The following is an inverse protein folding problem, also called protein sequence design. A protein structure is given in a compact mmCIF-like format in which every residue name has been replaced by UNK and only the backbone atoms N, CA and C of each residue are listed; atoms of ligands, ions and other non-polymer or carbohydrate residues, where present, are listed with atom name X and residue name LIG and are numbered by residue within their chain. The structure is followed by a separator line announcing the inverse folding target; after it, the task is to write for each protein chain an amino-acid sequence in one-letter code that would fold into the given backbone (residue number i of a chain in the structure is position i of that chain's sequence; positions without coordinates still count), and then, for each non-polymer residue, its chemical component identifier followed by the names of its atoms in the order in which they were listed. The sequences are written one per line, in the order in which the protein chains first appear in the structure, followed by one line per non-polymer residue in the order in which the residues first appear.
data_IF_092466521930
#
_entry.id   IF_092466521930
#
_cell.length_a   1.000
_cell.length_b   1.000
_cell.length_c   1.000
_cell.angle_alpha   90.00
_cell.angle_beta   90.00
_cell.angle_gamma   90.00
#
_symmetry.space_group_name_H-M   'P 1'
#
loop_
_entity.id
_entity.type
_entity.pdbx_description
1 polymer ?
#
# COMPACT_ATOMS: atom_id res chain seq x y z
N UNK A 1 -17.46 13.04 -3.12
CA UNK A 1 -15.90 12.40 -2.73
C UNK A 1 -16.42 11.33 -2.32
N UNK A 2 -17.43 10.96 -1.62
CA UNK A 2 -17.49 9.50 -1.42
C UNK A 2 -17.04 8.05 -1.71
N UNK A 3 -17.02 8.42 -3.42
CA UNK A 3 -17.02 6.88 -4.33
C UNK A 3 -14.73 7.11 -4.62
N UNK A 4 -14.09 7.91 -4.44
CA UNK A 4 -12.88 8.11 -4.30
C UNK A 4 -12.69 7.57 -3.19
N UNK A 5 -12.92 7.85 -1.89
CA UNK A 5 -12.77 7.15 -0.38
C UNK A 5 -12.66 5.86 -0.79
N UNK A 6 -13.87 5.29 -0.96
CA UNK A 6 -14.23 3.81 -1.05
C UNK A 6 -13.47 3.37 -2.06
N UNK A 7 -13.21 3.67 -2.95
CA UNK A 7 -11.90 3.32 -3.78
C UNK A 7 -10.43 3.33 -3.11
N UNK A 8 -10.34 4.32 -2.48
CA UNK A 8 -8.76 4.28 -1.68
C UNK A 8 -9.00 3.21 -0.47
N UNK A 9 -9.95 2.76 0.25
CA UNK A 9 -10.22 1.87 1.22
C UNK A 9 -9.97 0.95 0.54
N UNK A 10 -10.55 0.32 -0.46
CA UNK A 10 -10.48 -1.03 -1.20
C UNK A 10 -9.03 -0.89 -1.64
N UNK A 11 -8.47 -0.67 -2.43
CA UNK A 11 -6.79 0.19 -2.47
C UNK A 11 -6.22 -0.54 -1.22
N UNK A 12 -6.55 0.04 0.02
CA UNK A 12 -5.75 -0.60 1.24
C UNK A 12 -6.00 -1.59 1.36
N UNK A 13 -7.02 -2.41 1.31
CA UNK A 13 -7.48 -3.78 1.42
C UNK A 13 -6.64 -4.38 1.00
N UNK A 14 -6.59 -4.91 -0.56
CA UNK A 14 -5.37 -5.32 -1.35
C UNK A 14 -4.57 -5.49 -1.05
N UNK A 15 -3.81 -4.03 -0.48
CA UNK A 15 -2.36 -3.63 -0.44
C UNK A 15 -2.45 -4.72 1.26
N UNK A 16 -3.34 -4.86 1.77
CA UNK A 16 -2.59 -5.82 3.06
C UNK A 16 -2.91 -6.99 2.91
N UNK A 17 -4.04 -7.23 1.49
CA UNK A 17 -3.72 -8.70 1.62
C UNK A 17 -2.68 -9.31 0.55
N UNK A 18 -2.28 -8.14 -0.14
CA UNK A 18 -0.67 -8.16 -0.93
C UNK A 18 0.41 -8.68 -0.02
N UNK A 19 0.65 -7.89 1.41
CA UNK A 19 1.52 -7.70 2.52
C UNK A 19 1.56 -9.15 3.29
N UNK A 20 0.33 -9.89 3.45
CA UNK A 20 0.01 -11.25 3.63
C UNK A 20 -0.75 -10.85 5.39
N UNK A 21 -1.48 -9.31 5.01
CA UNK A 21 -1.91 -9.19 6.64
C UNK A 21 -3.43 -9.54 6.70
N UNK A 22 -4.07 -10.06 5.54
CA UNK A 22 -5.10 -10.46 5.77
C UNK A 22 -5.22 -11.43 4.51
N UNK A 23 -5.89 -11.96 4.79
CA UNK A 23 -5.99 -13.68 4.25
C UNK A 23 -7.02 -13.89 3.26
N UNK A 24 -8.31 -12.93 3.36
CA UNK A 24 -9.51 -12.49 2.94
C UNK A 24 -9.86 -11.48 2.31
N UNK A 25 -9.46 -11.33 1.01
CA UNK A 25 -9.63 -9.79 0.27
C UNK A 25 -11.37 -9.89 0.12
N UNK A 26 -11.94 -10.52 0.02
CA UNK A 26 -13.34 -10.07 -0.20
C UNK A 26 -14.38 -8.75 0.21
N UNK A 27 -15.12 -8.18 -0.20
CA UNK A 27 -16.02 -7.12 -0.01
C UNK A 27 -16.68 -7.14 1.44
N UNK A 28 -17.50 -8.87 1.35
CA UNK A 28 -17.85 -8.74 3.03
C UNK A 28 -16.90 -8.67 3.88
N UNK A 29 -15.47 -9.55 3.86
CA UNK A 29 -14.53 -9.51 5.16
C UNK A 29 -14.29 -7.42 5.26
N UNK A 30 -13.76 -7.05 4.11
CA UNK A 30 -13.76 -5.10 4.04
C UNK A 30 -15.18 -4.52 5.02
N UNK A 31 -16.42 -4.88 4.45
CA UNK A 31 -17.37 -4.79 5.03
C UNK A 31 -17.52 -4.73 6.71
N UNK A 32 -17.02 -5.91 6.80
CA UNK A 32 -16.87 -6.50 8.37
C UNK A 32 -16.02 -5.61 9.31
N UNK A 33 -14.75 -5.78 8.78
CA UNK A 33 -13.49 -4.44 9.06
C UNK A 33 -14.26 -3.33 9.72
N UNK A 34 -14.78 -2.49 8.22
CA UNK A 34 -15.52 -1.12 8.45
C UNK A 34 -16.02 -1.24 9.78
N UNK A 35 -17.10 -1.68 9.88
CA UNK A 35 -18.31 -2.29 10.67
C UNK A 35 -17.57 -2.07 12.27
N UNK A 36 -16.34 -2.98 12.06
CA UNK A 36 -15.96 -2.72 13.28
C UNK A 36 -15.01 -1.59 14.19
N UNK A 37 -14.73 -0.88 13.01
CA UNK A 37 -13.93 0.59 12.94
C UNK A 37 -15.15 1.35 13.33
N UNK A 38 -15.92 1.61 12.81
CA UNK A 38 -17.00 2.71 12.56
C UNK A 38 -18.60 2.58 12.99
N UNK A 39 -19.01 0.95 13.45
CA UNK A 39 -20.01 0.76 13.69
C UNK A 39 -21.03 0.55 12.44
N UNK A 40 -20.71 1.14 11.17
CA UNK A 40 -21.70 1.26 10.01
C UNK A 40 -21.41 -0.09 9.48
N UNK A 41 -22.90 -0.32 8.69
CA UNK A 41 -23.05 -2.00 8.16
C UNK A 41 -22.38 -1.54 6.68
N UNK A 42 -21.86 -0.83 5.98
CA UNK A 42 -22.02 -0.84 4.35
C UNK A 42 -20.72 0.41 4.33
N UNK A 43 -19.59 0.12 3.56
CA UNK A 43 -18.90 1.18 3.29
C UNK A 43 -19.28 1.97 2.64
N UNK A 44 -20.68 2.16 1.70
CA UNK A 44 -21.46 2.98 1.54
C UNK A 44 -22.07 4.42 2.28
N UNK A 45 -22.26 4.09 3.22
CA UNK A 45 -22.72 4.74 4.69
C UNK A 45 -21.97 5.50 5.57
N UNK A 46 -20.43 5.12 5.43
CA UNK A 46 -19.59 5.45 5.87
C UNK A 46 -19.66 7.25 5.68
N UNK A 47 -19.26 8.12 6.82
CA UNK A 47 -19.13 9.82 6.67
C UNK A 47 -17.63 9.88 6.56
N UNK A 48 -17.34 10.95 5.84
CA UNK A 48 -15.54 11.22 6.25
C UNK A 48 -14.88 10.65 6.93
N UNK A 49 -15.31 11.38 8.31
CA UNK A 49 -14.21 10.97 9.65
C UNK A 49 -13.95 9.61 9.76
N UNK A 50 -15.50 8.64 9.72
CA UNK A 50 -15.25 7.38 9.83
C UNK A 50 -14.32 6.61 8.75
N UNK A 51 -14.42 7.28 7.44
CA UNK A 51 -13.75 7.24 6.25
C UNK A 51 -12.15 7.14 6.77
N UNK A 52 -11.68 8.30 6.86
CA UNK A 52 -10.33 8.95 7.06
C UNK A 52 -10.03 7.68 8.53
N UNK A 53 -10.44 7.89 9.72
CA UNK A 53 -10.11 6.60 10.81
C UNK A 53 -10.19 5.36 10.60
N UNK A 54 -11.03 4.90 9.18
CA UNK A 54 -10.44 3.84 8.76
C UNK A 54 -9.57 3.41 7.94
N UNK A 55 -9.17 4.89 7.11
CA UNK A 55 -7.74 4.82 6.56
C UNK A 55 -6.52 4.72 6.99
N UNK A 56 -6.86 5.53 8.13
CA UNK A 56 -5.57 5.52 8.89
C UNK A 56 -5.43 4.32 10.00
N UNK A 57 -6.31 3.50 10.04
CA UNK A 57 -6.10 2.40 11.06
C UNK A 57 -5.54 1.12 10.30
N UNK A 58 -5.79 1.17 8.90
CA UNK A 58 -5.07 0.62 7.53
C UNK A 58 -4.35 0.83 7.01
N UNK A 59 -3.49 1.79 6.98
CA UNK A 59 -2.27 2.06 6.94
C UNK A 59 -1.40 2.19 7.89
N UNK A 60 -1.38 2.40 9.69
CA UNK A 60 -0.88 1.92 10.65
C UNK A 60 -0.73 0.44 10.37
N UNK A 61 -1.82 -0.50 9.91
CA UNK A 61 -1.64 -2.13 10.00
C UNK A 61 -0.23 -2.39 8.62
N UNK A 62 -0.60 -1.89 7.64
CA UNK A 62 0.43 -1.74 6.36
C UNK A 62 2.05 -1.43 6.67
N UNK A 63 2.18 -0.41 7.62
CA UNK A 63 3.50 -0.24 8.17
C UNK A 63 3.89 -0.83 8.86
N UNK A 64 3.36 -2.02 9.60
CA UNK A 64 4.28 -3.18 10.34
C UNK A 64 4.83 -4.06 9.46
N UNK A 65 4.42 -4.02 7.97
CA UNK A 65 4.69 -5.36 7.28
C UNK A 65 5.80 -4.45 5.88
N UNK A 66 4.80 -3.36 5.74
CA UNK A 66 5.38 -2.87 4.20
C UNK A 66 6.83 -2.38 4.55
N UNK A 67 7.70 -1.94 5.63
CA UNK A 67 8.94 -1.92 5.81
C UNK A 67 9.97 -2.82 5.39
N UNK A 68 9.46 -4.37 5.74
CA UNK A 68 10.15 -5.37 5.68
C UNK A 68 10.24 -5.87 4.48
N UNK A 69 9.19 -5.72 3.66
CA UNK A 69 8.40 -6.60 2.80
C UNK A 69 9.15 -4.96 1.65
N UNK A 70 9.45 -4.06 1.61
CA UNK A 70 10.58 -3.17 0.91
C UNK A 70 11.96 -3.42 1.02
N UNK A 71 12.66 -4.03 2.17
CA UNK A 71 13.74 -4.17 2.04
C UNK A 71 13.86 -5.55 1.69
N UNK A 72 12.93 -6.82 1.40
CA UNK A 72 13.00 -7.93 1.00
C UNK A 72 13.02 -7.58 -0.65
N UNK A 73 11.97 -6.92 -1.23
CA UNK A 73 11.98 -6.17 -2.72
C UNK A 73 13.48 -5.53 -3.55
N UNK A 74 14.26 -4.61 -2.32
CA UNK A 74 15.79 -4.18 -2.40
C UNK A 74 16.19 -5.29 -3.04
N UNK A 75 16.71 -6.22 -2.03
CA UNK A 75 17.62 -7.53 -2.41
C UNK A 75 16.76 -8.08 -3.48
N UNK A 76 15.87 -8.72 -4.23
CA UNK A 76 15.33 -9.11 -5.22
C UNK A 76 15.95 -7.67 -6.04
N UNK A 77 15.86 -6.72 -6.26
CA UNK A 77 16.15 -5.88 -7.58
C UNK A 77 17.73 -5.91 -7.76
N UNK A 78 18.56 -5.45 -6.27
CA UNK A 78 20.31 -5.24 -6.77
C UNK A 78 20.11 -6.83 -7.74
N UNK A 79 19.58 -8.13 -7.19
CA UNK A 79 20.24 -8.99 -8.44
C UNK A 79 19.59 -8.74 -9.75
N UNK A 80 18.59 -7.47 -9.98
CA UNK A 80 18.26 -7.79 -11.32
C UNK A 80 19.40 -6.36 -12.47
N UNK A 81 19.34 -6.68 -13.14
CA UNK A 81 20.43 -5.74 -14.40
C UNK A 81 19.21 -4.81 -14.72
N UNK A 82 19.06 -3.67 -13.82
CA UNK A 82 18.49 -2.07 -13.96
C UNK A 82 19.30 -1.23 -14.57
N UNK A 83 18.38 -0.88 -15.44
CA UNK A 83 18.73 0.67 -16.00
C UNK A 83 19.66 1.99 -15.11
N UNK A 84 20.73 2.42 -15.16
CA UNK A 84 21.39 3.47 -14.02
C UNK A 84 20.18 4.90 -14.09
N UNK A 85 18.96 5.56 -15.08
CA UNK A 85 18.12 6.10 -14.34
C UNK A 85 16.75 5.64 -14.04
N UNK A 86 17.08 4.23 -13.69
CA UNK A 86 15.49 3.64 -13.20
C UNK A 86 16.03 3.30 -10.86
N UNK A 87 17.10 3.07 -11.62
CA UNK A 87 18.37 2.93 -10.15
C UNK A 87 18.26 4.58 -9.22
N UNK A 88 18.58 5.20 -10.56
CA UNK A 88 18.58 6.75 -9.69
C UNK A 88 17.40 7.05 -9.18
N UNK A 89 16.45 7.05 -9.76
CA UNK A 89 15.00 7.16 -8.94
C UNK A 89 14.35 6.34 -8.04
N UNK A 90 14.31 5.19 -8.23
CA UNK A 90 14.44 4.15 -7.01
C UNK A 90 15.06 4.48 -5.43
N UNK A 91 16.08 5.05 -5.79
CA UNK A 91 17.84 4.90 -4.81
C UNK A 91 16.73 6.58 -4.10
N UNK A 92 16.37 7.25 -4.71
CA UNK A 92 15.31 8.58 -4.10
C UNK A 92 14.27 7.72 -3.30
N UNK A 93 13.71 7.37 -3.78
CA UNK A 93 12.93 7.06 -3.01
C UNK A 93 12.88 6.08 -2.12
N UNK A 94 13.64 5.52 -2.04
CA UNK A 94 14.20 4.30 -0.83
C UNK A 94 15.03 5.59 0.00
N UNK A 95 15.21 6.51 -0.17
CA UNK A 95 15.85 7.26 0.72
C UNK A 95 14.95 8.28 1.57
N UNK A 96 13.76 8.97 0.78
CA UNK A 96 13.06 9.42 1.26
C UNK A 96 11.90 8.54 2.32
N UNK A 97 11.66 7.37 1.58
CA UNK A 97 10.98 6.06 2.58
C UNK A 97 11.69 5.60 3.91
N UNK A 98 12.72 5.95 3.95
CA UNK A 98 13.55 5.08 5.20
C UNK A 98 13.68 6.53 6.02
N UNK A 99 14.26 7.49 5.63
CA UNK A 99 13.94 8.59 6.31
C UNK A 99 12.63 9.40 6.66
N UNK A 100 11.87 9.19 6.11
CA UNK A 100 10.09 9.60 6.32
C UNK A 100 9.83 9.12 7.44
N UNK A 101 9.85 7.86 7.43
CA UNK A 101 8.98 6.18 7.59
C UNK A 101 7.74 6.35 8.11
N UNK A 102 7.11 6.90 6.74
CA UNK A 102 5.63 7.24 6.43
C UNK A 102 4.58 6.59 5.68
N UNK A 103 3.78 6.24 5.81
CA UNK A 103 2.82 4.92 4.94
C UNK A 103 3.01 5.80 3.06
N UNK A 104 2.82 6.88 2.95
CA UNK A 104 3.13 7.37 1.48
C UNK A 104 4.14 7.15 0.94
N UNK A 105 5.70 7.54 1.34
CA UNK A 105 6.79 7.52 0.93
C UNK A 105 7.23 5.66 0.64
N UNK A 106 7.07 5.20 2.02
CA UNK A 106 6.51 3.78 1.70
C UNK A 106 6.30 3.12 0.59
N UNK A 107 4.75 3.26 0.44
CA UNK A 107 4.13 2.59 -0.11
C UNK A 107 4.71 2.69 -1.84
N UNK A 108 4.86 4.00 -1.79
CA UNK A 108 5.38 4.88 -3.12
C UNK A 108 7.15 3.82 -3.38
N UNK A 109 7.56 3.92 -2.30
CA UNK A 109 8.90 2.71 -2.84
C UNK A 109 8.64 1.34 -3.11
N UNK A 110 7.66 0.84 -2.28
CA UNK A 110 7.22 -0.20 -2.60
C UNK A 110 6.86 -0.62 -4.24
N UNK A 111 5.73 0.24 -4.36
CA UNK A 111 5.47 0.09 -5.76
C UNK A 111 6.33 -0.07 -6.81
N UNK A 112 7.05 1.10 -6.52
CA UNK A 112 8.30 1.46 -7.75
C UNK A 112 9.40 -0.03 -7.50
N UNK A 113 9.56 -0.51 -6.81
CA UNK A 113 9.82 -1.62 -6.25
C UNK A 113 9.55 -2.94 -7.35
N UNK A 114 8.09 -3.11 -6.97
CA UNK A 114 7.53 -4.15 -7.34
C UNK A 114 7.33 -3.91 -9.54
N UNK A 115 6.77 -2.66 -9.25
CA UNK A 115 7.31 -1.60 -10.82
C UNK A 115 8.98 -2.56 -11.53
N UNK A 116 9.85 -1.95 -10.56
CA UNK A 116 11.11 -2.64 -11.94
C UNK A 116 11.41 -4.09 -11.65
N UNK A 117 10.62 -4.83 -10.90
CA UNK A 117 11.03 -6.48 -10.26
C UNK A 117 9.99 -7.19 -12.01
N UNK A 118 8.95 -5.98 -12.61
CA UNK A 118 7.90 -7.00 -13.45
C UNK A 118 8.56 -6.76 -14.70
N UNK A 119 8.42 -7.68 -15.49
CA UNK A 119 9.12 -8.24 -16.73
C UNK A 119 8.41 -6.88 -17.69
N UNK A 120 8.91 -5.92 -18.75
CA UNK A 120 8.13 -5.21 -19.16
C UNK A 120 7.71 -4.00 -19.12
N UNK A 121 7.40 -3.48 -18.08
CA UNK A 121 7.17 -2.14 -17.24
C UNK A 121 8.00 -0.98 -17.53
N UNK A 122 9.16 -1.02 -18.23
CA UNK A 122 10.00 0.06 -18.59
C UNK A 122 9.33 0.30 -20.19
N UNK A 123 8.61 0.91 -20.30
CA UNK A 123 7.93 1.87 -21.68
C UNK A 123 6.34 2.23 -21.63
N UNK A 124 6.45 3.41 -20.99
CA UNK A 124 5.39 4.50 -21.56
C UNK A 124 5.89 5.80 -21.17
#
# INVERSE_FOLDING_TARGET
DTEATSKKIRALWLLLRDLGAVSNPSEEALAAYVKRITGVEALQWIDGRQAERTIETMKKWAMRLLPEHVRHLVDQVRDQRLEPAVLGKLQAKLNLAFTRNTFEPMLEAFEALQAALKPGSTGS
#
